data_IF_097244376745
#
_entry.id   IF_097244376745
#
_cell.length_a   1.000
_cell.length_b   1.000
_cell.length_c   1.000
_cell.angle_alpha   90.00
_cell.angle_beta   90.00
_cell.angle_gamma   90.00
#
_symmetry.space_group_name_H-M   'P 1'
#
loop_
_entity.id
_entity.type
_entity.pdbx_description
1 polymer ?
#
# COMPACT_ATOMS: atom_id res chain seq x y z
N UNK A 1 -15.16 18.14 -3.98
CA UNK A 1 -14.49 17.57 -2.80
C UNK A 1 -12.84 17.47 -3.96
N UNK A 2 -11.59 17.73 -3.12
CA UNK A 2 -10.13 18.03 -3.80
C UNK A 2 -10.08 16.76 -3.73
N UNK A 3 -8.97 16.63 -5.12
CA UNK A 3 -8.56 15.46 -5.18
C UNK A 3 -7.19 15.42 -6.34
N UNK A 4 -6.22 14.74 -6.20
CA UNK A 4 -5.11 14.94 -7.08
C UNK A 4 -5.27 13.73 -8.39
N UNK A 5 -4.97 14.32 -9.51
CA UNK A 5 -5.95 13.09 -10.90
C UNK A 5 -4.24 13.05 -10.99
N UNK A 6 -4.57 11.67 -11.38
CA UNK A 6 -3.28 11.25 -12.62
C UNK A 6 -3.71 11.39 -14.18
N UNK A 7 -3.78 12.38 -15.07
CA UNK A 7 -4.72 12.34 -16.34
C UNK A 7 -3.71 11.20 -17.79
N UNK A 8 -2.47 11.48 -17.34
CA UNK A 8 -1.20 11.16 -18.24
C UNK A 8 -0.60 10.83 -17.68
N UNK A 9 0.27 9.49 -18.03
CA UNK A 9 1.42 8.92 -17.48
C UNK A 9 2.69 9.55 -17.74
N UNK A 10 3.28 10.03 -16.98
CA UNK A 10 4.43 10.75 -16.91
C UNK A 10 4.32 12.17 -16.65
N UNK A 11 3.01 12.61 -16.29
CA UNK A 11 2.70 14.07 -16.00
C UNK A 11 3.07 13.96 -14.66
N UNK A 12 2.76 15.52 -13.65
CA UNK A 12 2.65 15.58 -12.42
C UNK A 12 1.20 15.49 -12.29
N UNK A 13 0.85 15.04 -10.60
CA UNK A 13 -0.62 14.98 -10.57
C UNK A 13 -1.45 16.53 -10.43
N UNK A 14 -2.33 16.69 -10.98
CA UNK A 14 -3.19 17.84 -10.87
C UNK A 14 -4.41 17.77 -9.53
N UNK A 15 -4.29 18.81 -9.09
CA UNK A 15 -5.50 19.20 -7.68
C UNK A 15 -6.25 19.93 -8.50
N UNK A 16 -7.68 18.99 -8.61
CA UNK A 16 -9.24 19.52 -9.17
C UNK A 16 -9.95 19.11 -8.30
N UNK A 17 -11.27 20.06 -8.49
CA UNK A 17 -12.75 20.01 -7.75
C UNK A 17 -13.28 18.86 -8.53
N UNK A 18 -13.79 17.68 -8.06
CA UNK A 18 -14.54 16.78 -8.46
C UNK A 18 -15.65 16.26 -7.56
N UNK A 19 -16.60 15.69 -8.50
CA UNK A 19 -17.69 15.18 -7.28
C UNK A 19 -17.47 13.84 -7.41
N UNK A 20 -18.46 13.73 -5.78
CA UNK A 20 -18.25 12.56 -5.52
C UNK A 20 -19.62 11.91 -5.86
N UNK A 21 -19.94 10.91 -5.58
CA UNK A 21 -21.44 10.12 -5.76
C UNK A 21 -21.44 9.45 -3.68
N UNK A 22 -22.39 9.11 -3.87
CA UNK A 22 -23.19 8.06 -2.44
C UNK A 22 -22.54 7.40 -2.38
N UNK A 23 -22.58 6.17 -0.95
CA UNK A 23 -22.27 5.17 -1.04
C UNK A 23 -23.32 4.51 -1.44
N UNK A 24 -22.97 3.19 -2.24
CA UNK A 24 -24.24 2.47 -3.12
C UNK A 24 -24.22 1.54 -1.91
N UNK A 25 -25.07 -0.35 -1.94
CA UNK A 25 -24.99 -1.20 -0.93
C UNK A 25 -23.45 -1.83 -0.62
N UNK A 26 -22.69 -2.14 0.75
CA UNK A 26 -21.81 -2.19 0.58
C UNK A 26 -20.59 -1.30 1.05
N UNK A 27 -20.78 -0.14 0.81
CA UNK A 27 -19.87 0.71 0.25
C UNK A 27 -19.95 1.86 1.53
N UNK A 28 -18.53 2.62 1.87
CA UNK A 28 -19.02 3.60 2.64
C UNK A 28 -18.16 4.54 2.40
N UNK A 29 -18.80 6.28 2.59
CA UNK A 29 -18.01 7.44 2.87
C UNK A 29 -16.82 7.64 3.45
N UNK A 30 -15.83 7.81 3.45
CA UNK A 30 -15.06 7.88 4.37
C UNK A 30 -14.34 9.92 3.82
N UNK A 31 -14.13 10.52 4.95
CA UNK A 31 -13.32 11.58 4.67
C UNK A 31 -12.04 11.42 5.42
N UNK A 32 -11.07 11.83 4.31
CA UNK A 32 -9.62 11.31 4.47
C UNK A 32 -9.23 12.00 5.13
N UNK A 33 -8.42 11.83 6.34
CA UNK A 33 -7.70 12.28 7.32
C UNK A 33 -6.04 12.64 7.11
N UNK A 34 -5.45 11.11 6.13
CA UNK A 34 -3.93 10.70 6.08
C UNK A 34 -3.75 10.02 5.28
N UNK A 35 -3.08 10.20 3.91
CA UNK A 35 -2.88 9.62 2.65
C UNK A 35 -1.07 9.06 3.02
N UNK A 36 -0.12 8.24 2.98
CA UNK A 36 1.11 8.16 2.72
C UNK A 36 0.84 7.60 1.20
N UNK A 37 2.61 8.14 0.78
CA UNK A 37 3.05 8.17 -0.50
C UNK A 37 3.69 6.99 -0.13
N UNK A 38 3.44 5.96 -1.53
CA UNK A 38 4.15 4.66 -1.80
C UNK A 38 4.83 4.58 -2.86
N UNK A 39 6.13 3.76 -2.93
CA UNK A 39 7.06 3.93 -3.73
C UNK A 39 5.96 3.40 -4.73
N UNK A 40 4.99 2.58 -4.62
CA UNK A 40 3.88 2.46 -5.77
C UNK A 40 3.07 3.58 -6.38
N UNK A 41 3.13 4.05 -5.93
CA UNK A 41 1.77 5.48 -6.26
C UNK A 41 3.07 6.06 -7.86
N UNK A 42 4.26 6.25 -7.57
CA UNK A 42 5.52 6.68 -8.26
C UNK A 42 5.65 6.11 -9.41
N UNK A 43 5.81 4.41 -9.15
CA UNK A 43 5.80 3.48 -10.13
C UNK A 43 4.40 3.85 -11.48
N UNK A 44 3.43 4.28 -10.78
CA UNK A 44 2.12 4.60 -11.83
C UNK A 44 2.68 5.91 -12.70
N UNK A 45 2.69 6.83 -11.73
CA UNK A 45 2.99 7.96 -12.15
C UNK A 45 4.28 8.16 -13.51
N UNK A 46 5.02 7.00 -12.97
CA UNK A 46 6.06 6.87 -14.41
C UNK A 46 5.66 5.40 -15.02
N UNK A 47 4.22 5.17 -14.88
CA UNK A 47 4.39 4.07 -16.14
C UNK A 47 5.23 2.28 -15.70
N UNK A 48 5.23 2.84 -15.18
CA UNK A 48 6.06 1.27 -14.17
C UNK A 48 5.04 0.31 -14.16
N UNK A 49 4.62 0.48 -13.73
CA UNK A 49 2.90 -0.41 -13.45
C UNK A 49 1.81 0.55 -14.12
N UNK A 50 0.95 -0.34 -15.30
CA UNK A 50 -0.03 0.20 -16.07
C UNK A 50 -1.24 0.52 -15.35
N UNK A 51 -1.93 1.61 -15.11
CA UNK A 51 -2.86 1.75 -14.98
C UNK A 51 -3.44 2.47 -15.73
N UNK A 52 -5.05 2.39 -15.24
CA UNK A 52 -6.16 3.62 -16.48
C UNK A 52 -5.97 4.71 -15.92
N UNK A 53 -5.99 5.39 -16.50
CA UNK A 53 -6.02 6.70 -16.40
C UNK A 53 -7.62 7.72 -17.12
N UNK A 54 -7.94 8.88 -16.95
CA UNK A 54 -8.04 9.31 -15.61
C UNK A 54 -7.89 8.84 -14.27
N UNK A 55 -6.94 9.01 -13.23
CA UNK A 55 -6.72 7.99 -12.33
C UNK A 55 -6.84 8.88 -10.56
N UNK A 56 -6.90 8.62 -9.63
CA UNK A 56 -7.12 9.11 -8.09
C UNK A 56 -5.65 7.71 -8.00
N UNK A 57 -4.29 8.53 -7.14
CA UNK A 57 -3.73 7.72 -6.57
C UNK A 57 -4.19 7.63 -5.09
N UNK A 58 -3.49 6.88 -4.21
CA UNK A 58 -3.07 6.67 -2.68
C UNK A 58 -3.88 5.53 -2.49
N UNK A 59 -2.73 4.86 -1.58
CA UNK A 59 -3.67 3.20 -1.28
C UNK A 59 -2.81 2.73 0.21
N UNK A 60 -2.24 4.11 0.95
CA UNK A 60 -1.91 3.95 2.34
C UNK A 60 -2.61 5.18 3.13
N UNK A 61 -4.12 4.77 3.67
CA UNK A 61 -5.32 5.57 3.93
C UNK A 61 -5.62 5.47 5.15
N UNK A 62 -5.90 6.45 5.80
CA UNK A 62 -6.84 6.82 6.90
C UNK A 62 -7.84 7.68 6.84
N UNK A 63 -9.53 7.36 7.25
CA UNK A 63 -9.77 8.38 7.77
C UNK A 63 -11.02 8.05 8.64
N UNK A 64 -12.33 9.11 8.57
CA UNK A 64 -13.24 8.56 9.31
C UNK A 64 -14.38 8.65 8.56
N UNK A 65 -15.07 7.39 9.07
CA UNK A 65 -16.50 7.31 8.61
C UNK A 65 -17.29 8.02 8.15
N UNK A 66 -17.98 8.68 6.83
CA UNK A 66 -19.18 9.79 6.65
C UNK A 66 -20.28 9.82 7.04
N UNK A 67 -20.73 8.14 6.17
CA UNK A 67 -21.97 7.58 5.31
C UNK A 67 -21.65 6.30 5.10
N UNK A 68 -22.35 5.58 5.30
CA UNK A 68 -22.77 4.15 5.14
C UNK A 68 -23.69 3.80 4.23
N UNK A 69 -23.42 2.74 2.96
CA UNK A 69 -24.03 2.37 2.18
C UNK A 69 -25.08 1.06 2.72
N UNK A 70 -26.07 0.66 2.25
CA UNK A 70 -26.80 -0.46 2.55
C UNK A 70 -26.01 -1.39 2.77
N UNK A 71 -26.98 -2.49 3.41
CA UNK A 71 -26.13 -3.61 4.50
C UNK A 71 -24.38 -3.73 4.85
N UNK A 72 -24.05 -2.46 5.18
CA UNK A 72 -22.84 -2.26 5.54
C UNK A 72 -22.90 -2.54 7.09
N UNK A 73 -21.97 -3.69 7.59
CA UNK A 73 -22.36 -4.20 9.35
C UNK A 73 -20.69 -3.43 9.53
N UNK A 74 -21.14 -3.33 11.51
CA UNK A 74 -19.89 -3.04 11.58
C UNK A 74 -18.76 -1.85 11.87
N UNK A 75 -19.49 -1.20 11.15
CA UNK A 75 -19.30 -0.12 10.83
C UNK A 75 -20.29 1.19 10.78
N UNK A 76 -20.11 2.18 11.76
CA UNK A 76 -20.86 3.36 11.65
C UNK A 76 -20.04 4.68 11.06
N UNK A 77 -21.10 5.54 11.13
CA UNK A 77 -20.43 6.95 11.20
C UNK A 77 -19.94 7.68 12.23
N UNK A 78 -18.70 8.40 12.02
CA UNK A 78 -17.77 8.35 12.93
C UNK A 78 -16.45 7.23 13.38
N UNK A 79 -16.50 6.48 12.96
CA UNK A 79 -15.39 5.55 13.65
C UNK A 79 -14.41 5.91 12.64
N UNK A 80 -13.49 5.73 13.06
CA UNK A 80 -11.94 5.49 12.59
C UNK A 80 -11.40 4.93 11.82
N UNK A 81 -10.74 4.66 10.57
CA UNK A 81 -10.81 3.36 10.28
C UNK A 81 -9.52 3.63 9.16
N UNK A 82 -8.63 2.81 8.75
CA UNK A 82 -7.99 2.19 7.92
C UNK A 82 -8.30 1.81 6.31
N UNK A 83 -7.20 1.74 5.52
CA UNK A 83 -7.77 0.83 4.47
C UNK A 83 -6.85 -0.12 3.95
N UNK A 84 -7.14 -1.17 3.98
CA UNK A 84 -6.77 -2.40 3.30
C UNK A 84 -6.76 -1.75 1.23
N UNK A 85 -5.31 -1.87 0.76
CA UNK A 85 -5.59 -1.74 -0.65
C UNK A 85 -5.54 -3.22 -1.67
N UNK A 86 -5.87 -3.91 -0.84
CA UNK A 86 -6.24 -5.47 -1.49
C UNK A 86 -7.85 -5.74 -0.98
N UNK A 87 -8.60 -5.07 -1.74
CA UNK A 87 -10.32 -5.38 -1.41
C UNK A 87 -10.68 -6.77 -2.05
N UNK A 88 -12.25 -7.42 -1.17
CA UNK A 88 -12.28 -8.06 -1.31
C UNK A 88 -13.49 -8.77 -1.60
N UNK A 89 -14.45 -9.30 -2.52
CA UNK A 89 -15.71 -9.31 -2.69
C UNK A 89 -16.62 -10.26 -1.73
N UNK A 90 -16.20 -10.91 -0.87
CA UNK A 90 -16.64 -11.90 -0.23
C UNK A 90 -16.93 -12.84 -0.94
N UNK A 91 -17.02 -12.74 -2.17
CA UNK A 91 -18.05 -14.37 -2.44
C UNK A 91 -17.76 -15.52 -3.60
N UNK A 92 -16.45 -15.11 -4.43
CA UNK A 92 -15.55 -15.64 -4.77
C UNK A 92 -15.10 -16.89 -3.59
N UNK A 93 -14.81 -17.92 -4.32
CA UNK A 93 -13.43 -19.08 -3.96
C UNK A 93 -12.81 -18.61 -2.80
N UNK A 94 -12.02 -17.53 -3.40
CA UNK A 94 -10.87 -17.60 -2.54
C UNK A 94 -11.34 -16.43 -0.99
N UNK A 95 -12.24 -15.58 -1.25
CA UNK A 95 -13.18 -15.15 -0.53
C UNK A 95 -13.68 -15.87 0.64
N UNK A 96 -14.42 -17.43 -0.01
CA UNK A 96 -14.86 -18.40 0.86
C UNK A 96 -14.14 -19.34 1.35
N UNK A 97 -12.78 -19.38 0.60
CA UNK A 97 -11.69 -20.41 1.23
C UNK A 97 -10.82 -19.56 2.46
N UNK A 98 -11.12 -18.72 3.16
CA UNK A 98 -10.30 -17.88 4.17
C UNK A 98 -9.31 -16.82 2.89
N UNK A 99 -8.68 -16.75 2.07
CA UNK A 99 -7.69 -16.56 1.01
C UNK A 99 -8.08 -15.10 0.37
N UNK A 100 -8.65 -14.05 1.25
CA UNK A 100 -9.11 -12.78 0.42
C UNK A 100 -8.47 -11.83 0.16
N UNK A 101 -7.15 -12.22 0.38
CA UNK A 101 -5.66 -11.47 -0.68
C UNK A 101 -6.13 -11.82 -2.05
N UNK A 102 -6.82 -12.72 -2.59
CA UNK A 102 -6.00 -13.45 -3.47
C UNK A 102 -7.88 -13.19 -4.43
N UNK A 103 -8.77 -12.37 -3.41
CA UNK A 103 -9.84 -12.06 -4.61
C UNK A 103 -9.93 -12.01 -5.84
N UNK A 104 -10.46 -12.68 -6.43
CA UNK A 104 -10.40 -12.95 -8.29
C UNK A 104 -11.32 -11.38 -8.55
N UNK A 105 -11.68 -10.90 -8.21
CA UNK A 105 -12.67 -9.51 -8.17
C UNK A 105 -11.81 -8.35 -8.04
N UNK A 106 -11.05 -8.64 -7.41
CA UNK A 106 -9.90 -7.31 -7.27
C UNK A 106 -8.77 -7.25 -8.51
N UNK A 107 -8.31 -8.38 -8.56
CA UNK A 107 -6.85 -9.17 -9.49
C UNK A 107 -7.62 -9.35 -10.96
N UNK A 108 -8.80 -8.72 -11.17
CA UNK A 108 -9.50 -9.21 -12.61
C UNK A 108 -8.71 -8.16 -13.41
N UNK A 109 -9.27 -7.79 -15.08
CA UNK A 109 -8.76 -6.92 -15.73
C UNK A 109 -8.72 -5.00 -14.81
N UNK A 110 -7.31 -4.82 -15.53
CA UNK A 110 -6.90 -3.68 -14.63
C UNK A 110 -8.26 -2.47 -14.36
N UNK A 111 -9.09 -2.31 -15.52
CA UNK A 111 -9.98 -1.37 -15.53
C UNK A 111 -10.85 -1.91 -14.29
N UNK A 112 -11.45 -2.70 -13.81
CA UNK A 112 -12.29 -3.50 -13.08
C UNK A 112 -11.36 -3.55 -12.00
N UNK A 113 -10.16 -3.34 -11.78
CA UNK A 113 -9.84 -3.24 -10.62
C UNK A 113 -9.76 -1.71 -10.13
N UNK A 114 -9.78 -0.77 -10.44
CA UNK A 114 -9.79 0.63 -10.20
C UNK A 114 -11.18 1.18 -10.26
N UNK A 115 -12.22 0.24 -10.62
CA UNK A 115 -13.90 0.82 -10.64
C UNK A 115 -14.24 0.27 -9.27
N UNK A 116 -15.50 0.56 -8.42
CA UNK A 116 -16.00 -0.46 -7.40
C UNK A 116 -16.67 -1.71 -7.83
N UNK A 117 -16.88 -2.44 -7.14
CA UNK A 117 -17.12 -3.85 -7.26
C UNK A 117 -18.93 -3.59 -7.95
N UNK A 118 -19.44 -2.88 -8.69
CA UNK A 118 -20.53 -3.19 -9.43
C UNK A 118 -20.06 -2.40 -10.87
N UNK A 119 -18.99 -2.53 -11.16
CA UNK A 119 -17.99 -1.86 -12.47
C UNK A 119 -18.29 -0.20 -12.50
N UNK A 120 -19.05 0.92 -11.88
CA UNK A 120 -19.04 2.31 -12.32
C UNK A 120 -18.03 3.10 -10.96
N UNK A 121 -17.70 4.12 -11.40
CA UNK A 121 -17.38 4.95 -10.70
C UNK A 121 -18.27 5.69 -9.94
N UNK A 122 -17.36 6.65 -8.62
CA UNK A 122 -17.65 6.85 -7.45
C UNK A 122 -17.06 8.44 -7.74
N UNK A 123 -16.69 8.99 -8.06
CA UNK A 123 -15.57 9.67 -8.81
C UNK A 123 -16.28 10.50 -10.26
N UNK A 124 -16.41 11.57 -10.32
CA UNK A 124 -16.56 11.99 -11.58
C UNK A 124 -16.01 13.56 -11.59
N UNK A 125 -15.70 14.32 -12.88
CA UNK A 125 -15.49 15.35 -13.13
C UNK A 125 -16.49 16.50 -13.52
N UNK A 126 -16.23 17.93 -14.26
CA UNK A 126 -17.29 18.46 -13.95
C UNK A 126 -18.27 17.81 -15.18
N UNK A 127 -17.55 17.46 -15.96
CA UNK A 127 -17.94 16.77 -17.53
C UNK A 127 -18.96 15.73 -17.24
N UNK A 128 -19.04 14.93 -16.20
CA UNK A 128 -19.67 13.72 -15.59
C UNK A 128 -18.70 12.25 -15.95
N UNK A 129 -17.40 12.68 -16.55
CA UNK A 129 -16.40 11.90 -16.82
C UNK A 129 -15.54 11.56 -15.46
N UNK A 130 -16.11 9.71 -15.99
CA UNK A 130 -15.77 8.62 -14.60
C UNK A 130 -13.96 8.52 -14.25
N UNK A 131 -13.49 9.08 -12.93
CA UNK A 131 -12.66 8.78 -12.75
C UNK A 131 -12.27 7.60 -11.77
N UNK A 132 -11.14 6.89 -12.40
CA UNK A 132 -10.38 5.68 -11.53
C UNK A 132 -10.01 5.78 -10.30
N UNK A 133 -10.45 4.82 -9.07
CA UNK A 133 -9.93 4.80 -7.67
C UNK A 133 -8.79 3.96 -7.64
N UNK A 134 -7.55 4.03 -7.45
CA UNK A 134 -6.19 3.11 -7.18
C UNK A 134 -6.82 2.19 -6.42
N UNK A 135 -7.10 0.50 -6.53
CA UNK A 135 -7.15 -0.78 -6.13
C UNK A 135 -8.53 -0.29 -5.53
N UNK A 136 -9.52 0.65 -6.01
CA UNK A 136 -11.23 1.06 -5.34
C UNK A 136 -10.90 1.55 -3.89
N UNK A 137 -9.93 2.45 -3.99
CA UNK A 137 -9.23 3.81 -3.28
C UNK A 137 -9.26 4.63 -3.06
N UNK A 138 -8.13 5.35 -4.16
CA UNK A 138 -7.80 6.29 -4.40
C UNK A 138 -7.76 7.52 -3.11
N UNK A 139 -6.95 7.05 -2.61
CA UNK A 139 -6.71 8.41 -1.38
C UNK A 139 -5.90 9.66 -1.22
N UNK A 140 -5.98 9.82 -2.69
CA UNK A 140 -4.78 11.14 -2.45
C UNK A 140 -6.72 12.25 -2.70
N UNK A 141 -7.91 11.92 -2.32
CA UNK A 141 -8.37 13.28 -2.07
C UNK A 141 -9.11 12.98 -0.77
N UNK A 142 -9.88 14.32 -0.41
CA UNK A 142 -10.39 14.43 0.79
C UNK A 142 -11.76 13.85 0.88
N UNK A 143 -12.15 12.88 0.59
CA UNK A 143 -13.14 12.25 0.65
C UNK A 143 -13.38 10.70 -0.52
N UNK A 144 -13.70 9.63 -0.04
CA UNK A 144 -13.47 8.48 -0.70
C UNK A 144 -14.91 7.74 -0.79
N UNK A 145 -15.63 7.05 -1.53
CA UNK A 145 -16.41 6.05 -1.74
C UNK A 145 -15.48 4.84 -1.91
N UNK A 146 -15.84 3.87 -0.80
CA UNK A 146 -14.74 2.12 -1.13
C UNK A 146 -15.87 1.64 -0.69
N UNK A 147 -14.96 -0.25 -1.08
CA UNK A 147 -15.98 -1.44 -0.30
C UNK A 147 -15.90 -1.00 1.38
N UNK A 148 -16.62 -1.51 1.43
CA UNK A 148 -16.60 -1.16 3.53
C UNK A 148 -15.63 -3.10 3.66
N UNK A 149 -15.37 -3.48 3.29
CA UNK A 149 -14.61 -5.02 3.31
C UNK A 149 -12.97 -4.63 3.08
N UNK A 150 -12.90 -3.19 2.93
CA UNK A 150 -11.68 -2.87 2.59
C UNK A 150 -11.09 -2.18 3.55
N UNK A 151 -12.31 -1.60 4.66
CA UNK A 151 -12.15 -0.89 6.00
C UNK A 151 -11.97 -1.81 7.75
N UNK A 152 -10.80 -1.69 7.63
CA UNK A 152 -10.97 -1.42 9.40
C UNK A 152 -11.05 -0.42 10.52
N UNK A 153 -11.90 -0.28 11.63
CA UNK A 153 -12.33 0.19 12.81
C UNK A 153 -10.98 0.14 13.24
N UNK A 154 -10.13 1.65 13.92
CA UNK A 154 -9.97 1.23 14.55
C UNK A 154 -9.39 2.38 15.76
N UNK A 155 -9.07 2.35 16.71
CA UNK A 155 -9.48 2.89 18.09
C UNK A 155 -9.27 4.73 17.65
N UNK A 156 -10.22 5.42 18.28
CA UNK A 156 -10.19 7.08 17.79
C UNK A 156 -8.50 7.52 18.35
N UNK A 157 -7.72 7.17 18.94
CA UNK A 157 -6.81 7.49 19.74
C UNK A 157 -5.25 7.34 19.13
N UNK A 158 -5.80 6.49 17.67
CA UNK A 158 -4.42 6.16 16.91
C UNK A 158 -4.46 7.63 15.84
N UNK A 159 -2.96 8.12 15.79
CA UNK A 159 -3.47 9.68 14.76
C UNK A 159 -3.42 8.87 13.56
N UNK A 160 -3.86 9.76 12.35
CA UNK A 160 -4.53 9.08 11.59
C UNK A 160 -3.26 8.63 10.51
N UNK A 161 -2.04 9.73 10.43
CA UNK A 161 -0.67 9.25 9.78
C UNK A 161 0.23 8.25 9.87
N UNK A 162 -0.16 7.75 11.23
CA UNK A 162 0.29 6.78 11.91
C UNK A 162 -0.38 5.53 11.01
N UNK A 163 -1.73 5.37 11.51
CA UNK A 163 -2.83 4.45 10.88
C UNK A 163 -2.62 4.52 9.57
N UNK A 164 -2.28 5.05 8.38
CA UNK A 164 -2.64 5.18 7.37
C UNK A 164 -1.53 4.51 6.84
N UNK A 165 -0.74 4.51 7.28
CA UNK A 165 1.06 3.46 7.07
C UNK A 165 0.50 1.90 7.20
N UNK A 166 -0.46 1.29 7.68
CA UNK A 166 -0.85 0.43 7.89
C UNK A 166 -1.16 -0.35 7.08
N UNK A 167 -2.01 0.15 5.99
CA UNK A 167 -2.72 -0.30 4.97
C UNK A 167 -1.57 -1.14 4.13
N UNK A 168 -0.67 -0.34 4.28
CA UNK A 168 0.43 -0.71 2.53
C UNK A 168 1.50 -1.26 3.65
N UNK A 169 2.70 -0.30 4.14
CA UNK A 169 3.63 -0.28 4.29
C UNK A 169 4.35 -1.43 5.37
N UNK A 170 3.29 -1.10 6.24
CA UNK A 170 3.47 -2.17 7.62
C UNK A 170 3.06 -3.82 7.58
N UNK A 171 1.78 -4.03 7.04
CA UNK A 171 0.95 -5.48 6.41
C UNK A 171 2.13 -5.72 5.70
N UNK A 172 2.67 -4.88 4.75
CA UNK A 172 4.18 -5.61 3.74
C UNK A 172 5.20 -6.19 4.45
N UNK A 173 5.78 -4.90 5.24
CA UNK A 173 6.88 -5.24 5.77
C UNK A 173 6.92 -6.92 6.97
N UNK A 174 6.27 -6.08 8.06
CA UNK A 174 5.66 -7.15 9.23
C UNK A 174 5.32 -8.48 9.14
N UNK A 175 3.95 -8.33 8.44
CA UNK A 175 3.53 -9.37 7.49
C UNK A 175 3.70 -10.39 6.57
N UNK A 176 4.45 -9.64 5.79
CA UNK A 176 6.12 -10.63 5.42
C UNK A 176 6.72 -11.84 5.83
N UNK A 177 7.35 -10.57 6.88
CA UNK A 177 7.83 -11.46 7.68
C UNK A 177 7.61 -12.88 8.30
N UNK A 178 6.81 -12.26 9.10
CA UNK A 178 5.96 -12.73 10.48
C UNK A 178 5.19 -14.05 9.92
N UNK A 179 4.90 -14.17 8.65
CA UNK A 179 4.49 -15.33 8.14
C UNK A 179 5.24 -16.24 7.27
N UNK A 180 6.72 -16.00 7.20
CA UNK A 180 7.18 -17.12 6.57
C UNK A 180 7.97 -18.20 7.94
N UNK A 181 7.59 -19.16 7.32
CA UNK A 181 7.37 -20.22 8.49
C UNK A 181 9.39 -20.52 9.02
N UNK A 182 10.49 -19.79 7.89
CA UNK A 182 11.53 -19.92 8.06
C UNK A 182 12.27 -19.05 8.76
N UNK A 183 12.01 -18.30 9.75
CA UNK A 183 12.51 -17.12 10.80
C UNK A 183 12.15 -17.79 12.13
N UNK A 184 13.25 -18.29 12.67
CA UNK A 184 13.14 -19.10 14.24
C UNK A 184 13.83 -17.68 15.01
N UNK A 185 13.13 -17.96 16.38
CA UNK A 185 14.29 -17.70 17.03
C UNK A 185 15.45 -17.68 16.98
N UNK A 186 16.65 -16.81 17.26
CA UNK A 186 17.69 -16.74 17.13
C UNK A 186 18.18 -16.45 15.86
N UNK A 187 17.54 -16.39 15.09
CA UNK A 187 17.77 -16.31 13.09
C UNK A 187 18.81 -15.34 12.64
N UNK A 188 19.46 -14.98 11.93
CA UNK A 188 20.35 -13.86 11.33
C UNK A 188 19.31 -13.70 10.24
N UNK A 189 18.94 -12.92 9.84
CA UNK A 189 18.31 -11.61 8.77
C UNK A 189 18.60 -10.33 8.58
N UNK A 190 19.17 -10.40 7.14
CA UNK A 190 19.26 -8.86 6.45
C UNK A 190 18.41 -8.50 6.00
N UNK A 191 17.85 -7.43 5.66
CA UNK A 191 17.37 -6.58 4.95
C UNK A 191 17.83 -5.53 4.26
N UNK A 192 17.85 -5.64 2.93
CA UNK A 192 17.77 -4.75 1.39
C UNK A 192 16.68 -3.84 1.65
N UNK A 193 17.12 -2.60 1.49
CA UNK A 193 16.60 -1.33 1.66
C UNK A 193 15.94 -1.00 2.91
N UNK A 194 16.30 0.21 3.60
CA UNK A 194 15.60 0.55 4.69
C UNK A 194 14.58 1.55 4.54
N UNK A 195 13.90 1.36 3.31
CA UNK A 195 12.55 2.55 3.51
C UNK A 195 10.73 1.95 4.14
N UNK A 196 9.86 2.28 4.44
CA UNK A 196 8.78 1.85 4.94
C UNK A 196 8.71 0.21 4.99
N UNK A 197 8.29 -0.35 4.02
CA UNK A 197 8.30 -2.01 4.01
C UNK A 197 9.68 -2.41 4.72
N UNK A 198 11.07 -1.86 4.68
CA UNK A 198 12.20 -2.90 5.55
C UNK A 198 12.22 -2.35 6.76
N UNK A 199 11.82 -0.92 7.22
CA UNK A 199 11.89 -1.09 8.39
C UNK A 199 10.71 -1.74 8.98
N UNK A 200 9.67 -1.97 8.90
CA UNK A 200 8.60 -2.75 8.83
C UNK A 200 9.17 -4.74 9.24
N UNK A 201 9.91 -5.15 8.19
CA UNK A 201 10.45 -5.92 8.26
C UNK A 201 11.10 -6.28 9.52
N UNK A 202 12.48 -4.92 9.50
CA UNK A 202 13.42 -5.22 10.73
C UNK A 202 12.27 -5.28 12.22
N UNK A 203 11.60 -4.35 12.31
CA UNK A 203 10.51 -4.91 13.59
C UNK A 203 9.80 -6.00 13.36
N UNK A 204 9.69 -6.84 12.64
CA UNK A 204 9.09 -7.98 12.21
C UNK A 204 9.85 -9.23 13.08
N UNK A 205 11.48 -9.02 12.19
CA UNK A 205 12.64 -9.70 12.56
C UNK A 205 12.82 -9.57 14.07
N UNK A 206 12.50 -8.16 15.17
CA UNK A 206 12.70 -8.37 16.28
C UNK A 206 11.66 -9.02 17.15
N UNK A 207 10.30 -8.71 16.74
CA UNK A 207 9.28 -9.53 17.09
C UNK A 207 9.21 -11.02 17.39
N UNK A 208 10.12 -11.61 16.67
CA UNK A 208 10.20 -13.37 16.24
C UNK A 208 11.31 -13.61 16.86
N UNK A 209 12.56 -12.60 17.38
CA UNK A 209 13.20 -12.61 18.42
C UNK A 209 14.60 -13.40 17.56
N UNK A 210 14.86 -12.81 16.28
CA UNK A 210 15.94 -12.74 15.53
C UNK A 210 17.46 -12.44 16.38
N UNK A 211 18.52 -13.23 15.94
CA UNK A 211 19.29 -12.88 16.91
C UNK A 211 20.22 -11.63 16.75
N UNK A 212 20.63 -11.43 14.83
CA UNK A 212 21.30 -10.39 14.29
C UNK A 212 20.27 -10.16 13.35
N UNK A 213 20.08 -8.87 13.46
CA UNK A 213 19.43 -7.84 12.49
C UNK A 213 19.96 -6.90 11.84
N UNK A 214 20.79 -7.42 10.48
CA UNK A 214 21.66 -6.86 9.69
C UNK A 214 20.56 -5.98 8.85
N UNK A 215 20.95 -4.22 8.60
CA UNK A 215 20.32 -3.33 7.68
C UNK A 215 20.92 -2.54 6.54
N UNK A 216 20.91 -2.89 5.47
CA UNK A 216 21.79 -2.65 4.36
C UNK A 216 20.61 -1.72 3.79
N UNK A 217 21.63 -0.14 3.53
CA UNK A 217 20.99 0.73 2.58
C UNK A 217 22.59 1.75 1.80
N UNK A 218 21.86 1.98 1.18
CA UNK A 218 23.14 3.15 0.17
C UNK A 218 22.94 4.25 1.17
N UNK A 219 21.95 4.83 2.08
CA UNK A 219 22.03 5.86 3.17
C UNK A 219 22.32 5.91 4.42
N UNK A 220 23.26 6.36 4.76
CA UNK A 220 23.86 6.48 6.63
C UNK A 220 22.70 7.18 6.95
N UNK A 221 21.83 7.79 6.84
CA UNK A 221 20.80 8.53 7.55
C UNK A 221 19.85 7.59 8.12
N UNK A 222 19.40 6.72 6.67
CA UNK A 222 18.35 5.42 7.12
C UNK A 222 19.36 4.55 7.98
N UNK A 223 20.12 3.95 8.03
CA UNK A 223 21.15 3.09 8.20
C UNK A 223 20.63 3.55 9.97
N UNK A 224 20.83 4.91 10.25
CA UNK A 224 21.15 4.95 11.89
C UNK A 224 19.29 5.42 12.30
N UNK A 225 18.78 5.66 11.43
CA UNK A 225 17.21 5.35 11.54
C UNK A 225 16.87 3.39 11.71
N UNK A 226 17.37 2.92 11.23
CA UNK A 226 17.21 1.33 11.28
C UNK A 226 17.27 1.04 12.44
N UNK A 227 18.00 1.39 13.70
CA UNK A 227 18.14 0.98 14.73
C UNK A 227 17.02 1.09 15.60
N UNK A 228 16.30 2.13 15.28
CA UNK A 228 15.01 2.28 16.09
C UNK A 228 14.07 1.82 16.06
N UNK A 229 14.12 0.76 14.75
CA UNK A 229 13.33 -0.22 14.28
C UNK A 229 13.95 -1.77 14.32
N UNK A 230 14.88 -1.94 15.47
CA UNK A 230 15.54 -3.07 15.50
C UNK A 230 17.12 -3.57 14.95
N UNK A 231 17.06 -2.88 14.66
CA UNK A 231 18.62 -3.34 13.66
C UNK A 231 19.94 -3.13 14.50
N UNK A 232 20.48 -4.25 14.84
CA UNK A 232 21.53 -5.00 15.43
C UNK A 232 22.79 -4.15 14.84
N UNK A 233 22.69 -4.32 13.51
CA UNK A 233 23.89 -4.26 12.28
C UNK A 233 23.11 -3.51 11.60
N UNK A 234 24.63 -2.47 10.80
CA UNK A 234 24.27 -2.09 9.65
C UNK A 234 25.72 -1.74 8.50
N UNK A 235 25.19 -1.94 7.60
CA UNK A 235 25.83 -1.83 6.01
C UNK A 235 25.07 -0.71 5.22
N UNK A 236 26.46 0.27 5.24
CA UNK A 236 26.58 0.96 3.74
C UNK A 236 27.28 0.30 2.83
N UNK A 237 25.86 -0.21 1.50
CA UNK A 237 26.68 -1.12 0.37
C UNK A 237 27.30 -0.51 -0.57
N UNK A 238 27.42 0.68 -0.29
CA UNK A 238 27.77 1.64 -1.53
C UNK A 238 29.92 1.99 -0.57
N UNK A 239 29.94 1.86 0.83
CA UNK A 239 31.36 1.54 1.27
C UNK A 239 31.84 0.20 1.41
N UNK A 240 31.20 -0.37 1.55
CA UNK A 240 31.47 -2.08 2.16
C UNK A 240 31.04 -3.09 0.99
N UNK A 241 31.77 -3.29 -0.57
CA UNK A 241 31.46 -4.11 -1.31
C UNK A 241 31.98 -6.15 -0.84
N UNK A 242 31.12 -6.16 -0.44
CA UNK A 242 30.91 -7.99 -0.75
C UNK A 242 31.30 -8.42 -1.89
N UNK A 243 32.86 -9.41 -2.01
CA UNK A 243 32.34 -9.72 -3.02
C UNK A 243 31.73 -11.05 -3.61
N UNK A 244 30.90 -10.28 -4.63
CA UNK A 244 29.75 -11.53 -4.46
C UNK A 244 30.53 -12.80 -5.77
N UNK A 245 29.88 -14.11 -5.51
CA UNK A 245 30.25 -15.54 -6.69
C UNK A 245 30.24 -15.14 -7.90
N UNK A 246 29.27 -14.22 -7.97
CA UNK A 246 28.65 -13.67 -9.70
C UNK A 246 29.52 -12.66 -10.13
N UNK A 247 30.14 -11.96 -9.27
CA UNK A 247 31.38 -11.17 -9.97
C UNK A 247 32.74 -11.76 -10.38
N UNK A 248 32.67 -12.68 -10.06
CA UNK A 248 34.00 -13.83 -10.90
C UNK A 248 33.60 -14.19 -12.23
N UNK A 249 32.46 -14.69 -12.54
CA UNK A 249 31.84 -15.14 -14.19
C UNK A 249 31.57 -14.14 -14.84
N UNK A 250 31.75 -12.60 -14.23
CA UNK A 250 31.40 -11.54 -14.67
C UNK A 250 32.93 -10.76 -15.75
N UNK A 251 34.40 -11.22 -15.01
CA UNK A 251 35.04 -10.85 -15.24
C UNK A 251 35.76 -12.23 -16.39
N UNK A 252 34.83 -12.93 -16.50
CA UNK A 252 35.37 -14.20 -17.69
C UNK A 252 34.92 -14.27 -19.02
N UNK A 253 34.12 -13.36 -19.32
CA UNK A 253 33.04 -13.36 -20.27
C UNK A 253 34.43 -12.51 -21.39
N UNK A 254 34.89 -13.17 -22.29
CA UNK A 254 35.86 -12.65 -23.23
C UNK A 254 34.88 -11.29 -24.09
N UNK A 255 35.34 -10.07 -24.08
CA UNK A 255 35.58 -9.02 -24.97
C UNK A 255 34.91 -9.27 -26.24
N UNK A 256 34.25 -9.64 -26.24
CA UNK A 256 33.45 -9.63 -27.98
C UNK A 256 33.99 -8.93 -28.96
N UNK A 257 35.56 -9.01 -29.36
CA UNK A 257 35.58 -8.06 -30.82
C UNK A 257 34.95 -7.66 -32.02
#
# INVERSE_FOLDING_TARGET
>A
MKAAVLYEVGKKLEIIDLNIGKPKQGEVLVNMKAAGVCASDHHVIHGQIPYPTPIVLGHENAGVVEEIGENVQGIQPGDSVIMSFVSSCGNCVYCRTGLANHCSRHYSDPEVQHKLFDNTFRIHDQEDTGIFQMNKLGGFAEKQVVPADSLLVIPNEVPPEVAALIGCCVTTGFGGIVNLDNIKTGSTVAVFGCGGVGLNILEGAKSLNANKIIAVDISDHKLEFAYKFGATHVVNCLLYTSPSPRDRTRSRMPSSA
#
